data_IF_243539223590
#
_entry.id   IF_243539223590
#
_cell.length_a   1.000
_cell.length_b   1.000
_cell.length_c   1.000
_cell.angle_alpha   90.00
_cell.angle_beta   90.00
_cell.angle_gamma   90.00
#
_symmetry.space_group_name_H-M   'P 1'
#
loop_
_entity.id
_entity.type
_entity.pdbx_description
1 polymer ?
#
# COMPACT_ATOMS: atom_id res chain seq x y z
N UNK A 1 -2.84 -16.36 -11.21
CA UNK A 1 -2.94 -16.39 -9.94
C UNK A 1 -1.38 -16.44 -9.47
N UNK A 2 -1.03 -15.48 -9.30
CA UNK A 2 0.22 -15.24 -8.45
C UNK A 2 -0.13 -15.38 -7.24
N UNK A 3 -0.06 -16.18 -5.92
CA UNK A 3 -0.36 -16.08 -4.62
C UNK A 3 0.71 -15.22 -3.52
N UNK A 4 1.99 -15.56 -4.26
CA UNK A 4 2.92 -15.14 -3.60
C UNK A 4 4.12 -14.52 -3.98
N UNK A 5 4.59 -13.20 -3.38
CA UNK A 5 5.76 -12.81 -3.98
C UNK A 5 7.11 -13.53 -3.77
N UNK A 6 7.82 -13.31 -5.15
CA UNK A 6 9.37 -13.97 -4.83
C UNK A 6 10.31 -12.97 -4.72
N UNK A 7 10.96 -13.20 -3.44
CA UNK A 7 12.32 -12.26 -2.72
C UNK A 7 13.45 -13.45 -2.46
N UNK A 8 14.13 -13.71 -3.78
CA UNK A 8 15.05 -14.48 -3.57
C UNK A 8 14.52 -16.09 -3.66
N UNK A 9 15.00 -16.93 -2.45
CA UNK A 9 14.16 -18.31 -2.43
C UNK A 9 13.05 -18.20 -1.49
N UNK A 10 12.49 -17.22 -1.05
CA UNK A 10 11.55 -17.12 -0.14
C UNK A 10 10.19 -16.34 -1.06
N UNK A 11 9.08 -16.94 -0.28
CA UNK A 11 7.61 -16.47 -1.25
C UNK A 11 7.37 -15.80 0.17
N UNK A 12 6.98 -14.43 -0.05
CA UNK A 12 6.03 -13.53 0.99
C UNK A 12 4.78 -13.35 0.42
N UNK A 13 4.48 -12.47 1.54
CA UNK A 13 2.97 -12.04 0.98
C UNK A 13 3.01 -10.60 0.36
N UNK A 14 2.01 -9.74 -0.24
CA UNK A 14 2.40 -8.32 -0.94
C UNK A 14 1.82 -7.68 0.02
N UNK A 15 2.90 -6.58 0.98
CA UNK A 15 2.74 -5.11 1.19
C UNK A 15 1.31 -4.49 0.38
N UNK A 16 0.31 -3.62 1.25
CA UNK A 16 -0.22 -2.63 0.58
C UNK A 16 -1.73 -2.83 0.93
N UNK A 17 -1.70 -3.86 1.42
CA UNK A 17 -3.68 -3.83 1.96
C UNK A 17 -4.07 -3.36 3.17
N UNK A 18 -4.21 -2.11 3.26
CA UNK A 18 -3.96 -0.99 4.01
C UNK A 18 -5.33 -1.21 4.91
N UNK A 19 -7.09 -1.60 3.96
CA UNK A 19 -8.13 -1.97 4.69
C UNK A 19 -8.58 -3.00 4.91
N UNK A 20 -7.54 -4.04 4.64
CA UNK A 20 -7.72 -5.36 4.82
C UNK A 20 -8.84 -6.40 4.30
N UNK A 21 -9.15 -5.65 3.43
CA UNK A 21 -10.46 -5.94 2.09
C UNK A 21 -10.21 -7.14 1.82
N UNK A 22 -8.63 -7.46 1.17
CA UNK A 22 -8.47 -9.01 0.68
C UNK A 22 -7.59 -8.63 -0.75
N UNK A 23 -7.70 -7.07 -1.28
CA UNK A 23 -7.93 -6.33 -2.64
C UNK A 23 -7.05 -5.34 -2.56
N UNK A 24 -5.55 -5.90 -3.60
CA UNK A 24 -4.91 -4.45 -3.52
C UNK A 24 -5.96 -3.34 -4.70
N UNK A 25 -5.88 -2.20 -4.42
CA UNK A 25 -6.06 -1.42 -4.99
C UNK A 25 -5.61 -0.08 -5.01
N UNK A 26 -5.31 0.60 -6.23
CA UNK A 26 -4.90 2.35 -5.81
C UNK A 26 -5.97 2.85 -6.48
N UNK A 27 -7.06 2.61 -7.44
CA UNK A 27 -7.95 3.46 -7.27
C UNK A 27 -9.52 2.76 -6.98
N UNK A 28 -10.51 3.68 -7.34
CA UNK A 28 -11.80 3.48 -6.81
C UNK A 28 -12.40 2.90 -5.68
N UNK A 29 -13.64 2.98 -5.52
CA UNK A 29 -13.64 2.61 -4.22
C UNK A 29 -13.51 1.85 -3.34
N UNK A 30 -13.09 1.78 -2.00
CA UNK A 30 -11.96 0.81 -1.13
C UNK A 30 -10.67 0.69 -1.72
N UNK A 31 -10.07 1.57 -2.04
CA UNK A 31 -8.83 2.00 -2.30
C UNK A 31 -7.77 1.62 -1.39
N UNK A 32 -6.57 1.18 -1.61
CA UNK A 32 -5.96 1.14 -0.59
C UNK A 32 -4.82 2.48 -0.13
N UNK A 33 -4.78 3.53 -0.76
CA UNK A 33 -4.10 4.62 -0.70
C UNK A 33 -4.95 5.99 0.08
N UNK A 34 -6.38 6.02 0.03
CA UNK A 34 -7.05 6.70 0.62
C UNK A 34 -6.69 6.58 2.50
N UNK A 35 -6.89 5.81 2.40
CA UNK A 35 -6.43 5.53 4.32
C UNK A 35 -5.24 6.09 4.88
N UNK A 36 -4.14 5.71 4.13
CA UNK A 36 -3.03 6.58 3.66
C UNK A 36 -3.05 7.89 3.68
N UNK A 37 -3.84 8.76 3.30
CA UNK A 37 -3.91 10.14 2.98
C UNK A 37 -4.82 10.40 4.07
N UNK A 38 -5.26 10.08 4.29
CA UNK A 38 -6.26 10.37 5.87
C UNK A 38 -5.48 10.30 6.93
N UNK A 39 -4.47 9.57 7.42
CA UNK A 39 -3.98 9.50 8.32
C UNK A 39 -2.73 10.56 8.32
N UNK A 40 -2.56 11.04 7.43
CA UNK A 40 -1.55 12.48 7.18
C UNK A 40 -2.31 13.70 7.52
N UNK A 41 -3.73 13.87 6.96
CA UNK A 41 -5.00 14.67 7.09
C UNK A 41 -5.56 15.18 6.37
N UNK A 42 -5.69 14.21 5.46
CA UNK A 42 -6.38 14.04 4.42
C UNK A 42 -6.40 14.83 2.93
N UNK A 43 -5.88 15.88 2.99
CA UNK A 43 -5.69 16.89 1.54
C UNK A 43 -4.37 17.27 1.58
N UNK A 44 -3.09 17.06 2.26
CA UNK A 44 -2.25 17.78 1.95
C UNK A 44 -1.18 16.34 1.92
N UNK A 45 -1.06 15.77 0.55
CA UNK A 45 0.59 14.87 0.34
C UNK A 45 1.37 14.36 0.99
N UNK A 46 2.02 16.03 1.17
CA UNK A 46 3.19 16.23 1.88
C UNK A 46 3.54 16.27 3.51
N UNK A 47 2.12 16.44 3.93
CA UNK A 47 2.37 15.57 5.54
C UNK A 47 2.70 14.50 5.71
N UNK A 48 3.06 14.25 6.96
CA UNK A 48 3.64 13.13 7.73
C UNK A 48 2.85 13.01 9.16
N UNK A 49 2.75 11.71 9.21
CA UNK A 49 2.51 11.23 10.76
C UNK A 49 3.51 9.91 11.29
N UNK A 50 3.71 10.27 12.48
CA UNK A 50 5.01 9.53 13.23
C UNK A 50 4.44 8.66 14.19
N UNK A 51 4.46 7.03 13.49
CA UNK A 51 4.41 5.83 14.60
C UNK A 51 3.88 5.01 13.49
N UNK A 52 3.99 3.72 14.52
CA UNK A 52 3.93 2.28 13.46
C UNK A 52 2.46 2.53 13.39
N UNK A 53 1.57 3.16 12.43
CA UNK A 53 0.23 2.61 12.32
C UNK A 53 0.07 1.75 10.82
N UNK A 54 -1.12 1.43 10.95
CA UNK A 54 -2.12 0.14 9.85
C UNK A 54 -0.95 0.88 8.52
N UNK A 55 -1.38 2.35 8.40
CA UNK A 55 -0.91 2.81 6.98
C UNK A 55 0.52 2.81 6.86
N UNK A 56 1.64 2.71 7.88
CA UNK A 56 2.73 2.37 7.64
C UNK A 56 3.16 0.72 7.21
N UNK A 57 3.07 1.41 5.58
CA UNK A 57 3.31 0.12 4.68
C UNK A 57 4.90 -0.52 4.78
N UNK A 58 5.73 0.72 4.79
CA UNK A 58 6.97 0.29 4.71
C UNK A 58 7.55 -0.17 6.31
N UNK A 59 7.35 0.27 7.14
CA UNK A 59 7.33 -0.37 8.57
C UNK A 59 8.76 0.99 9.33
N UNK A 60 8.42 1.98 8.30
CA UNK A 60 10.15 2.75 9.08
C UNK A 60 9.38 3.97 10.14
N UNK A 61 8.14 3.94 10.81
CA UNK A 61 7.90 4.48 11.67
C UNK A 61 7.48 6.56 11.34
N UNK A 62 6.96 6.14 9.88
CA UNK A 62 6.73 7.42 9.27
C UNK A 62 5.81 7.00 8.39
N UNK A 63 4.03 7.31 8.59
CA UNK A 63 3.16 7.35 7.65
C UNK A 63 3.32 8.94 6.51
N UNK A 64 3.98 8.67 5.29
CA UNK A 64 3.90 9.41 4.39
C UNK A 64 2.87 9.14 2.67
N UNK A 65 2.27 10.09 2.22
CA UNK A 65 1.54 9.83 0.82
C UNK A 65 2.56 10.35 -0.07
N UNK A 66 3.62 10.79 -0.16
CA UNK A 66 4.55 11.60 -1.27
C UNK A 66 5.78 12.11 -0.96
N UNK A 67 7.00 11.98 -1.46
CA UNK A 67 8.60 11.86 -1.05
C UNK A 67 8.81 10.56 -1.26
N UNK A 68 10.13 10.50 -1.13
CA UNK A 68 10.91 9.30 -0.70
C UNK A 68 10.55 8.53 0.31
N UNK A 69 10.09 7.12 0.01
CA UNK A 69 9.44 6.36 1.17
C UNK A 69 8.50 6.30 1.03
N UNK A 70 7.29 6.65 0.46
CA UNK A 70 6.61 6.78 1.14
C UNK A 70 5.82 5.57 1.06
N UNK A 71 4.28 4.96 1.58
CA UNK A 71 3.59 4.64 1.58
C UNK A 71 2.71 3.63 0.78
N UNK A 72 1.86 4.48 -0.56
CA UNK A 72 1.86 4.43 -1.53
C UNK A 72 2.53 3.83 -2.51
N UNK A 73 3.85 3.72 -2.56
CA UNK A 73 4.81 3.17 -4.14
C UNK A 73 4.02 1.93 -4.00
N UNK A 74 4.48 1.38 -2.48
CA UNK A 74 4.40 -0.68 -2.32
C UNK A 74 3.16 -0.96 -3.13
N UNK A 75 2.10 -0.40 -2.72
CA UNK A 75 0.77 -0.74 -3.26
C UNK A 75 0.55 -0.82 -4.95
N UNK A 76 1.33 0.83 -5.99
CA UNK A 76 1.48 1.11 -7.18
C UNK A 76 1.94 -0.50 -7.96
N UNK A 77 3.59 -0.67 -7.02
CA UNK A 77 4.21 -1.44 -7.06
C UNK A 77 3.31 -2.85 -7.60
N UNK A 78 2.68 -3.23 -6.53
CA UNK A 78 2.24 -4.73 -6.27
C UNK A 78 0.59 -5.01 -7.21
N UNK A 79 0.31 -4.21 -8.06
CA UNK A 79 -1.06 -3.45 -8.65
C UNK A 79 -0.30 -3.99 -10.07
N UNK A 80 1.02 -3.78 -10.38
CA UNK A 80 1.73 -3.57 -11.62
C UNK A 80 2.31 -2.32 -12.33
N UNK A 81 2.07 -1.69 -10.95
CA UNK A 81 3.40 -0.59 -11.56
C UNK A 81 2.62 0.99 -11.89
N UNK A 82 2.62 1.67 -13.15
CA UNK A 82 2.18 2.80 -13.41
C UNK A 82 0.77 2.61 -13.76
N UNK A 83 -0.02 1.25 -13.94
CA UNK A 83 -1.55 1.24 -14.41
C UNK A 83 -1.91 1.39 -12.75
N UNK A 84 -2.52 2.27 -12.83
CA UNK A 84 -3.43 2.61 -10.98
C UNK A 84 -4.76 1.94 -11.21
N UNK A 85 -5.01 1.54 -11.89
CA UNK A 85 -6.64 1.09 -12.37
C UNK A 85 -6.79 -0.59 -12.29
N UNK A 86 -5.26 -1.43 -11.73
CA UNK A 86 -5.56 -2.67 -11.43
C UNK A 86 -5.68 -2.85 -10.22
N UNK A 87 -6.41 -3.92 -10.12
CA UNK A 87 -6.81 -5.01 -8.71
C UNK A 87 -6.26 -5.90 -8.91
N UNK A 88 -5.77 -6.64 -7.84
CA UNK A 88 -5.07 -7.73 -7.26
C UNK A 88 -5.54 -8.14 -6.07
N UNK A 89 -6.77 -8.94 -6.26
CA UNK A 89 -7.02 -10.17 -5.35
C UNK A 89 -5.56 -10.39 -4.32
N UNK A 90 -6.24 -10.00 -3.60
CA UNK A 90 -5.19 -10.93 -2.51
C UNK A 90 -4.91 -12.68 -2.17
N UNK A 91 -3.87 -12.83 -1.18
CA UNK A 91 -3.12 -14.28 -1.39
C UNK A 91 -4.25 -14.73 -0.75
N UNK A 92 -4.90 -16.31 -1.02
CA UNK A 92 -4.91 -16.99 -0.37
C UNK A 92 -4.19 -17.80 0.27
N UNK A 93 -3.93 -18.48 1.48
CA UNK A 93 -3.12 -19.32 2.10
C UNK A 93 -2.93 -20.54 1.75
#
# INVERSE_FOLDING_TARGET
MEARKSMGIAQVLWAGDVNQDGALRYTGQNNDRDPILFSIGGSVPTNTTIGYLVEDINLDGVVKYSGQNNDRDPILQNIGGSVPTNVRQGQLP
#
